data_IF_058660677475
#
_entry.id   IF_058660677475
#
_cell.length_a   1.000
_cell.length_b   1.000
_cell.length_c   1.000
_cell.angle_alpha   90.00
_cell.angle_beta   90.00
_cell.angle_gamma   90.00
#
_symmetry.space_group_name_H-M   'P 1'
#
loop_
_entity.id
_entity.type
_entity.pdbx_description
1 polymer ?
#
# COMPACT_ATOMS: atom_id res chain seq x y z
N UNK A 1 13.98 6.44 1.66
CA UNK A 1 12.48 6.26 1.42
C UNK A 1 11.65 7.02 1.06
N UNK A 2 10.38 7.13 0.38
CA UNK A 2 9.36 7.95 0.10
C UNK A 2 8.11 8.20 1.20
N UNK A 3 7.66 9.25 1.14
CA UNK A 3 6.72 9.51 2.10
C UNK A 3 5.48 9.67 1.24
N UNK A 4 4.21 9.14 1.35
CA UNK A 4 2.74 9.74 1.41
C UNK A 4 2.03 10.18 2.38
N UNK A 5 1.62 10.91 2.01
CA UNK A 5 0.93 11.75 3.31
C UNK A 5 -0.96 11.56 3.07
N UNK A 6 -1.65 11.24 4.06
CA UNK A 6 -3.17 10.78 3.96
C UNK A 6 -3.39 11.48 4.75
N UNK A 7 -4.92 12.08 4.26
CA UNK A 7 -6.04 12.90 5.80
C UNK A 7 -6.68 11.66 5.59
N UNK A 8 -7.73 12.19 6.85
CA UNK A 8 -8.72 11.34 6.94
C UNK A 8 -9.84 11.35 5.69
N UNK A 9 -10.19 12.80 5.09
CA UNK A 9 -10.94 12.29 3.97
C UNK A 9 -9.99 11.52 2.38
N UNK A 10 -8.69 11.55 2.74
CA UNK A 10 -8.21 11.02 1.36
C UNK A 10 -7.48 9.61 1.67
N UNK A 11 -8.51 9.04 3.17
CA UNK A 11 -8.57 7.28 3.47
C UNK A 11 -9.38 7.07 2.81
N UNK A 12 -10.77 7.24 2.39
CA UNK A 12 -11.43 6.63 1.36
C UNK A 12 -11.08 6.16 0.31
N UNK A 13 -10.38 6.87 -0.50
CA UNK A 13 -9.38 5.92 -1.67
C UNK A 13 -8.33 5.11 -0.96
N UNK A 14 -8.17 4.71 0.18
CA UNK A 14 -7.09 3.64 0.63
C UNK A 14 -6.56 2.35 -0.29
N UNK A 15 -8.32 1.63 -0.74
CA UNK A 15 -7.84 0.68 -1.48
C UNK A 15 -7.61 0.69 -2.73
N UNK A 16 -7.68 1.90 -3.43
CA UNK A 16 -7.39 2.38 -5.15
C UNK A 16 -5.85 2.79 -4.61
N UNK A 17 -5.54 3.27 -3.71
CA UNK A 17 -3.78 3.21 -2.95
C UNK A 17 -3.27 2.31 -2.90
N UNK A 18 -3.65 1.19 -2.32
CA UNK A 18 -3.36 -0.59 -2.46
C UNK A 18 -3.05 -1.27 -3.96
N UNK A 19 -4.22 -0.80 -5.02
CA UNK A 19 -4.07 -1.23 -6.24
C UNK A 19 -2.84 -0.65 -6.91
N UNK A 20 -2.62 1.29 -6.88
CA UNK A 20 -1.56 1.62 -7.29
C UNK A 20 0.09 1.06 -6.48
N UNK A 21 -0.31 0.56 -5.75
CA UNK A 21 1.25 -0.11 -5.27
C UNK A 21 1.63 -1.46 -5.91
N UNK A 22 0.71 -2.05 -6.83
CA UNK A 22 0.91 -3.42 -7.15
C UNK A 22 1.53 -2.93 -8.73
N UNK A 23 2.12 -1.90 -9.23
CA UNK A 23 2.61 -1.81 -10.39
C UNK A 23 4.31 -2.27 -10.25
N UNK A 24 4.20 -2.24 -11.14
CA UNK A 24 5.61 -3.22 -10.87
C UNK A 24 6.72 -2.51 -10.50
N UNK A 25 7.29 -0.92 -11.51
CA UNK A 25 8.46 -0.22 -11.16
C UNK A 25 7.86 0.64 -9.90
N UNK A 26 8.68 1.31 -8.87
CA UNK A 26 8.71 2.54 -8.12
C UNK A 26 8.23 3.65 -8.67
N UNK A 27 8.65 3.62 -9.44
CA UNK A 27 7.87 4.84 -10.40
C UNK A 27 6.42 4.92 -10.60
N UNK A 28 6.07 3.50 -11.41
CA UNK A 28 5.23 3.66 -11.62
C UNK A 28 4.03 3.21 -10.24
N UNK A 29 4.29 3.06 -9.25
CA UNK A 29 3.66 3.34 -7.90
C UNK A 29 3.32 4.52 -7.63
N UNK A 30 4.05 5.24 -7.77
CA UNK A 30 3.99 6.55 -7.51
C UNK A 30 3.31 7.45 -7.99
N UNK A 31 3.22 7.64 -9.87
CA UNK A 31 2.52 7.97 -10.87
C UNK A 31 1.09 7.49 -10.37
N UNK A 32 0.95 5.99 -10.13
CA UNK A 32 -0.56 5.51 -10.12
C UNK A 32 -0.62 6.04 -8.56
N UNK A 33 -0.22 6.07 -8.09
CA UNK A 33 -1.02 6.66 -6.26
C UNK A 33 -1.09 8.52 -6.74
N UNK A 34 -0.34 9.08 -7.34
CA UNK A 34 -0.44 10.66 -7.94
C UNK A 34 -1.74 11.11 -8.39
N UNK A 35 -2.02 9.85 -9.67
CA UNK A 35 -3.56 9.88 -10.02
C UNK A 35 -4.44 9.65 -8.98
N UNK A 36 -4.39 8.84 -8.23
CA UNK A 36 -5.41 8.40 -7.21
C UNK A 36 -5.83 9.97 -6.26
N UNK A 37 -4.22 9.79 -5.95
CA UNK A 37 -5.14 11.35 -4.93
C UNK A 37 -5.46 12.77 -6.22
N UNK A 38 -5.20 12.55 -7.37
CA UNK A 38 -5.52 13.66 -8.24
C UNK A 38 -6.95 13.97 -8.16
N UNK A 39 -7.40 12.30 -8.90
CA UNK A 39 -8.74 11.80 -8.91
C UNK A 39 -9.37 12.09 -7.98
N UNK A 40 -9.02 11.92 -6.57
CA UNK A 40 -9.97 12.18 -4.96
C UNK A 40 -10.09 13.39 -4.88
N UNK A 41 -8.78 14.67 -4.80
CA UNK A 41 -9.04 15.80 -4.57
C UNK A 41 -9.83 16.82 -5.75
N UNK A 42 -9.96 15.94 -7.28
CA UNK A 42 -11.35 16.94 -8.33
C UNK A 42 -12.39 16.55 -7.51
N UNK A 43 -12.57 15.07 -7.09
CA UNK A 43 -13.83 14.47 -6.28
C UNK A 43 -14.57 15.48 -5.52
N UNK A 44 -13.48 15.80 -4.58
CA UNK A 44 -13.33 17.15 -3.42
C UNK A 44 -14.14 18.09 -3.94
N UNK A 45 -13.57 18.70 -4.77
CA UNK A 45 -13.79 20.13 -5.35
C UNK A 45 -15.48 19.96 -6.02
N UNK A 46 -15.57 19.01 -7.17
CA UNK A 46 -16.62 18.80 -7.56
C UNK A 46 -17.88 18.91 -6.88
N UNK A 47 -17.74 17.92 -5.62
CA UNK A 47 -18.65 17.99 -4.31
C UNK A 47 -18.74 19.11 -3.63
N UNK A 48 -18.04 20.09 -3.33
CA UNK A 48 -17.83 21.48 -3.16
C UNK A 48 -19.03 22.37 -3.76
N UNK A 49 -18.33 22.34 -5.07
CA UNK A 49 -19.02 23.23 -6.41
C UNK A 49 -20.53 22.87 -6.04
N UNK A 50 -21.12 21.51 -6.08
CA UNK A 50 -22.59 21.14 -6.25
C UNK A 50 -23.09 21.22 -5.07
N UNK A 51 -22.69 21.08 -3.88
CA UNK A 51 -23.03 21.71 -2.58
C UNK A 51 -23.63 23.29 -1.66
N UNK A 52 -22.13 24.02 -2.08
CA UNK A 52 -21.85 25.05 -1.93
C UNK A 52 -22.07 26.22 -2.89
N UNK A 53 -22.68 25.73 -3.94
CA UNK A 53 -22.40 26.97 -5.13
C UNK A 53 -21.25 27.67 -5.56
N UNK A 54 -21.21 29.06 -6.09
CA UNK A 54 -20.18 30.05 -6.24
C UNK A 54 -19.52 30.21 -4.95
N UNK A 55 -20.10 30.01 -3.61
CA UNK A 55 -19.12 29.75 -2.52
C UNK A 55 -18.59 29.40 -1.91
N UNK A 56 -17.89 28.40 -2.39
CA UNK A 56 -17.26 27.25 -1.98
C UNK A 56 -16.14 27.77 -2.58
N UNK A 57 -15.53 28.37 -3.10
CA UNK A 57 -14.24 29.17 -3.90
C UNK A 57 -13.93 30.05 -2.37
N UNK A 58 -14.50 30.71 -2.06
CA UNK A 58 -14.11 31.45 -0.33
C UNK A 58 -13.44 30.73 0.44
N UNK A 59 -14.45 29.43 0.38
CA UNK A 59 -13.56 28.21 1.67
C UNK A 59 -12.09 28.24 1.27
N UNK A 60 -11.07 28.50 2.50
CA UNK A 60 -9.71 28.62 2.44
C UNK A 60 -9.04 27.45 1.71
N UNK A 61 -9.38 26.30 2.64
CA UNK A 61 -9.17 25.09 2.55
C UNK A 61 -9.28 24.48 0.88
N UNK A 62 -10.89 25.16 0.32
CA UNK A 62 -10.99 24.34 -1.02
C UNK A 62 -10.48 24.98 -1.79
N UNK A 63 -10.13 26.07 -2.05
CA UNK A 63 -9.50 27.19 -2.87
C UNK A 63 -7.98 26.75 -3.41
N UNK A 64 -7.13 26.50 -2.04
CA UNK A 64 -5.74 26.15 -1.77
C UNK A 64 -5.86 24.46 -2.67
N UNK A 65 -6.91 23.46 -2.04
CA UNK A 65 -6.66 22.87 -3.14
C UNK A 65 -7.23 22.73 -4.58
N UNK A 66 -8.16 23.78 -5.00
CA UNK A 66 -8.69 23.90 -6.47
C UNK A 66 -7.16 23.94 -6.91
N UNK A 67 -6.03 25.06 -6.33
CA UNK A 67 -5.17 25.56 -6.76
C UNK A 67 -3.77 24.52 -7.07
N UNK A 68 -4.30 23.43 -6.17
CA UNK A 68 -3.30 22.15 -6.28
C UNK A 68 -3.95 21.39 -7.62
N UNK A 69 -4.49 21.25 -7.77
CA UNK A 69 -5.29 20.23 -8.86
C UNK A 69 -5.32 21.01 -10.31
N UNK A 70 -5.48 22.51 -10.75
CA UNK A 70 -5.30 23.33 -11.56
C UNK A 70 -3.56 23.10 -12.09
N UNK A 71 -2.84 23.43 -11.12
CA UNK A 71 -1.36 23.43 -11.38
C UNK A 71 -0.93 21.71 -11.46
N UNK A 72 -1.49 20.85 -10.96
CA UNK A 72 -0.93 19.19 -11.80
C UNK A 72 -2.04 18.62 -13.01
N UNK A 73 -3.13 19.22 -13.19
CA UNK A 73 -3.78 19.06 -14.03
C UNK A 73 -3.05 18.45 -15.81
N UNK A 74 -2.53 19.16 -15.96
CA UNK A 74 -1.39 18.64 -17.59
C UNK A 74 -1.02 17.22 -17.22
N UNK A 75 -0.12 16.98 -15.75
CA UNK A 75 0.47 16.37 -15.20
C UNK A 75 -0.66 14.98 -15.07
N UNK A 76 -2.32 15.21 -14.44
CA UNK A 76 -2.86 13.60 -14.30
C UNK A 76 -3.63 13.26 -15.65
N UNK A 77 -3.47 14.20 -16.74
CA UNK A 77 -3.56 13.36 -17.98
C UNK A 77 -2.81 12.62 -18.49
N UNK A 78 -1.20 12.83 -18.54
CA UNK A 78 0.12 12.06 -18.13
C UNK A 78 -0.11 10.93 -17.20
N UNK A 79 -0.77 10.67 -16.28
CA UNK A 79 -1.01 9.65 -15.38
C UNK A 79 -1.67 8.50 -15.61
N UNK A 80 -3.17 8.77 -15.96
CA UNK A 80 -4.41 8.47 -15.99
C UNK A 80 -4.01 6.77 -17.07
N UNK A 81 -3.15 6.78 -18.17
CA UNK A 81 -2.81 5.56 -18.69
C UNK A 81 -2.16 4.68 -17.81
N UNK A 82 -1.19 5.34 -17.35
CA UNK A 82 -0.59 4.63 -16.08
C UNK A 82 -1.63 3.79 -14.80
N UNK A 83 -2.04 4.38 -14.65
CA UNK A 83 -3.24 4.16 -13.36
C UNK A 83 -4.01 2.96 -14.24
N UNK A 84 -4.81 3.35 -15.34
CA UNK A 84 -5.64 2.52 -16.33
C UNK A 84 -5.07 0.90 -16.10
N UNK A 85 -3.64 0.98 -16.84
CA UNK A 85 -2.76 -0.28 -17.00
C UNK A 85 -2.77 -0.75 -15.98
N UNK A 86 -2.20 -0.20 -14.80
CA UNK A 86 -2.11 -1.01 -13.17
C UNK A 86 -3.47 -1.54 -12.83
N UNK A 87 -4.55 -0.95 -12.94
CA UNK A 87 -5.84 -1.42 -12.29
C UNK A 87 -6.12 -2.36 -13.37
N UNK A 88 -5.88 -2.46 -14.84
CA UNK A 88 -6.39 -3.55 -15.43
C UNK A 88 -5.15 -4.89 -15.40
N UNK A 89 -3.89 -4.52 -14.66
CA UNK A 89 -3.04 -5.31 -14.56
C UNK A 89 -3.03 -6.27 -13.29
N UNK A 90 -3.69 -5.40 -12.15
CA UNK A 90 -4.18 -5.72 -11.06
C UNK A 90 -5.30 -6.85 -11.23
N UNK A 91 -6.30 -6.29 -11.82
CA UNK A 91 -7.50 -7.63 -11.75
C UNK A 91 -7.21 -9.24 -12.87
N UNK A 92 -5.88 -8.82 -13.56
CA UNK A 92 -5.25 -10.41 -14.02
C UNK A 92 -4.49 -11.05 -13.49
N UNK A 93 -3.63 -10.16 -12.70
CA UNK A 93 -2.35 -10.87 -12.24
C UNK A 93 -1.89 -10.02 -10.94
N UNK A 94 -1.92 -8.98 -11.17
CA UNK A 94 -1.01 -8.46 -10.16
C UNK A 94 -1.60 -8.11 -8.34
N UNK A 95 -2.87 -8.66 -8.77
CA UNK A 95 -3.26 -8.26 -7.11
C UNK A 95 -3.32 -9.72 -6.71
N UNK A 96 -2.54 -11.02 -6.95
CA UNK A 96 -2.61 -12.18 -6.48
C UNK A 96 -1.16 -11.93 -5.91
N UNK A 97 -0.05 -11.40 -6.82
CA UNK A 97 1.54 -11.22 -6.42
C UNK A 97 1.53 -10.02 -5.05
N UNK A 98 0.19 -9.19 -5.22
CA UNK A 98 0.60 -8.51 -3.88
C UNK A 98 0.09 -8.89 -2.74
N UNK A 99 -1.35 -9.88 -2.70
CA UNK A 99 -1.72 -10.43 -1.83
C UNK A 99 -0.87 -11.69 -0.98
N UNK A 100 -0.25 -12.45 -1.57
CA UNK A 100 1.41 -13.28 -1.24
C UNK A 100 2.07 -12.68 -0.50
N UNK A 101 2.37 -11.65 -1.54
CA UNK A 101 3.88 -10.69 -0.57
C UNK A 101 3.55 -10.30 0.79
N UNK A 102 2.04 -9.59 0.57
CA UNK A 102 1.42 -9.08 2.31
C UNK A 102 1.05 -10.36 3.23
N UNK A 103 0.89 -11.68 2.61
CA UNK A 103 0.64 -12.87 3.64
C UNK A 103 2.28 -13.31 3.87
N UNK A 104 3.75 -13.02 3.18
CA UNK A 104 4.67 -13.30 3.54
C UNK A 104 4.84 -12.50 4.19
N UNK A 105 4.77 -10.70 4.23
CA UNK A 105 4.53 -10.11 5.38
C UNK A 105 4.19 -10.00 6.88
N UNK A 106 2.94 -10.39 6.74
CA UNK A 106 2.72 -10.68 7.94
C UNK A 106 2.73 -12.13 8.88
N UNK A 107 3.36 -12.68 8.03
CA UNK A 107 4.06 -13.72 8.72
C UNK A 107 5.36 -13.93 9.55
N UNK A 108 6.41 -12.71 8.55
CA UNK A 108 7.39 -11.84 8.73
C UNK A 108 6.60 -10.76 10.53
N UNK A 109 6.14 -10.54 10.22
CA UNK A 109 5.30 -9.60 11.49
C UNK A 109 5.07 -10.56 12.69
N UNK A 110 4.43 -11.29 12.66
CA UNK A 110 4.26 -12.31 13.49
C UNK A 110 5.92 -13.01 13.76
N UNK A 111 6.61 -13.25 13.29
CA UNK A 111 7.66 -14.06 13.69
C UNK A 111 8.96 -13.16 14.71
N UNK A 112 8.61 -11.76 14.64
CA UNK A 112 9.32 -10.79 15.31
C UNK A 112 8.41 -10.43 16.32
N UNK A 113 7.32 -9.86 16.24
CA UNK A 113 6.14 -9.85 17.59
C UNK A 113 6.79 -11.15 18.41
N UNK A 114 6.35 -12.76 18.19
CA UNK A 114 6.88 -14.03 18.75
C UNK A 114 8.00 -14.22 19.48
N UNK A 115 9.70 -13.38 18.48
CA UNK A 115 10.97 -13.07 18.80
C UNK A 115 11.17 -14.52 18.52
N UNK A 116 10.85 -14.68 17.33
CA UNK A 116 11.46 -16.21 16.75
C UNK A 116 12.31 -15.93 16.13
N UNK A 117 12.01 -14.84 15.01
CA UNK A 117 13.04 -13.75 13.69
C UNK A 117 13.22 -15.12 12.12
N UNK A 118 12.41 -15.84 12.32
CA UNK A 118 12.34 -16.41 11.28
C UNK A 118 12.84 -16.66 9.85
N UNK A 119 13.92 -17.03 9.20
CA UNK A 119 14.27 -16.64 7.89
C UNK A 119 13.46 -17.11 7.02
N UNK A 120 13.66 -16.40 5.30
CA UNK A 120 12.55 -16.28 4.78
C UNK A 120 12.76 -17.74 3.38
N UNK A 121 13.81 -18.16 3.14
CA UNK A 121 14.24 -18.74 2.14
C UNK A 121 14.34 -20.43 2.06
N UNK A 122 14.34 -20.74 3.58
CA UNK A 122 15.23 -22.33 3.97
C UNK A 122 13.73 -23.23 4.19
N UNK A 123 14.27 -24.27 3.70
CA UNK A 123 12.75 -25.58 3.50
C UNK A 123 12.62 -25.62 5.24
N UNK A 124 10.86 -25.29 5.30
CA UNK A 124 10.00 -25.48 6.38
C UNK A 124 10.28 -23.87 6.94
N UNK A 125 10.76 -22.89 6.65
CA UNK A 125 9.99 -21.63 6.88
C UNK A 125 9.20 -20.77 6.12
N UNK A 126 9.01 -19.40 6.37
CA UNK A 126 7.99 -18.83 6.14
C UNK A 126 7.46 -19.00 4.44
N UNK A 127 8.44 -18.95 3.63
CA UNK A 127 7.86 -19.02 2.24
C UNK A 127 6.81 -20.78 1.92
N UNK A 128 7.74 -21.68 2.54
CA UNK A 128 7.28 -22.85 2.75
C UNK A 128 5.65 -23.10 3.56
N UNK A 129 6.19 -22.03 4.77
CA UNK A 129 4.23 -22.21 5.52
C UNK A 129 3.32 -21.39 4.65
N UNK A 130 4.11 -20.68 4.16
CA UNK A 130 3.06 -19.54 2.83
C UNK A 130 2.32 -20.59 1.60
N UNK A 131 3.36 -21.33 1.08
CA UNK A 131 3.20 -22.46 0.33
C UNK A 131 2.11 -23.71 0.43
N UNK A 132 2.26 -23.99 1.56
CA UNK A 132 1.71 -25.04 2.42
C UNK A 132 -0.13 -24.61 2.91
N UNK A 133 0.33 -23.22 3.43
CA UNK A 133 -1.77 -22.71 3.43
C UNK A 133 -1.73 -22.26 2.05
N UNK A 134 -0.97 -21.90 1.23
CA UNK A 134 -1.49 -21.48 -0.48
C UNK A 134 -2.10 -23.20 -0.90
N UNK A 135 -1.82 -24.20 -0.36
CA UNK A 135 -1.87 -25.64 -1.27
C UNK A 135 -3.15 -26.09 -0.48
N UNK A 136 -3.01 -25.78 0.80
CA UNK A 136 -4.49 -25.71 1.84
C UNK A 136 -5.32 -25.35 1.23
N UNK A 137 -5.51 -24.35 0.89
CA UNK A 137 -6.37 -23.53 0.64
C UNK A 137 -6.79 -23.39 -1.24
N UNK A 138 -6.60 -24.04 -1.60
CA UNK A 138 -6.25 -24.22 -2.99
C UNK A 138 -6.15 -22.38 -4.09
N UNK A 139 -5.39 -21.66 -3.09
CA UNK A 139 -4.99 -20.44 -3.53
C UNK A 139 -3.98 -20.05 -5.01
N UNK A 140 -4.39 -19.58 -5.93
CA UNK A 140 -3.39 -19.61 -6.90
C UNK A 140 -2.42 -18.75 -6.87
N UNK A 141 -0.90 -18.96 -7.07
CA UNK A 141 0.02 -18.31 -7.00
C UNK A 141 0.75 -18.30 -5.66
N UNK A 142 0.08 -18.78 -4.86
CA UNK A 142 0.65 -19.29 -3.20
C UNK A 142 1.40 -21.23 -3.28
N UNK A 143 0.83 -21.54 -4.35
CA UNK A 143 1.58 -23.08 -4.88
C UNK A 143 2.60 -23.30 -4.52
N UNK A 144 3.68 -22.10 -5.10
CA UNK A 144 4.98 -22.86 -5.60
C UNK A 144 5.82 -21.78 -4.95
N UNK A 145 7.28 -22.38 -4.71
CA UNK A 145 7.99 -21.49 -3.54
C UNK A 145 8.61 -20.38 -4.97
N UNK A 146 8.95 -20.76 -5.87
CA UNK A 146 9.49 -19.93 -7.01
C UNK A 146 8.40 -18.34 -7.23
N UNK A 147 7.36 -18.88 -7.44
CA UNK A 147 6.15 -17.46 -7.45
C UNK A 147 6.07 -16.86 -6.37
N UNK A 148 5.84 -17.25 -4.53
CA UNK A 148 6.01 -16.82 -3.90
C UNK A 148 7.19 -15.96 -3.73
N UNK A 149 8.44 -16.44 -3.98
CA UNK A 149 9.77 -15.68 -4.00
C UNK A 149 9.71 -14.61 -4.89
N UNK A 150 9.31 -15.05 -5.96
CA UNK A 150 9.25 -13.92 -6.85
C UNK A 150 8.30 -12.52 -5.77
N UNK A 151 6.99 -12.80 -6.03
CA UNK A 151 5.79 -12.09 -5.33
C UNK A 151 6.90 -11.15 -4.24
N UNK A 152 7.12 -11.78 -3.44
CA UNK A 152 7.82 -10.72 -1.82
C UNK A 152 8.77 -10.08 -2.71
N UNK A 153 9.69 -10.47 -3.31
CA UNK A 153 10.52 -9.54 -3.87
C UNK A 153 10.28 -7.94 -4.68
N UNK A 154 9.38 -8.95 -5.03
CA UNK A 154 8.46 -7.57 -5.55
C UNK A 154 7.79 -6.28 -5.40
N UNK A 155 7.28 -6.76 -4.27
CA UNK A 155 6.52 -6.05 -3.23
C UNK A 155 6.67 -5.82 -1.73
N UNK A 156 7.96 -6.39 -1.16
CA UNK A 156 8.15 -6.32 -0.01
C UNK A 156 8.51 -5.25 0.60
N UNK A 157 8.72 -3.96 -0.39
CA UNK A 157 8.93 -2.60 0.34
C UNK A 157 7.39 -1.86 0.89
N UNK A 158 6.08 -2.33 -0.03
CA UNK A 158 5.01 -2.13 0.07
C UNK A 158 3.84 -2.99 0.89
N UNK A 159 4.38 -3.99 0.81
CA UNK A 159 2.75 -5.02 1.59
C UNK A 159 2.42 -4.17 2.84
N UNK A 160 3.17 -3.76 4.02
CA UNK A 160 2.73 -3.06 5.54
C UNK A 160 1.77 -2.07 4.94
N UNK A 161 1.21 -1.62 4.17
CA UNK A 161 -0.39 -1.43 4.44
C UNK A 161 -1.07 -2.30 3.85
N UNK A 162 -0.88 -2.84 3.37
CA UNK A 162 -1.93 -4.45 2.73
C UNK A 162 -2.04 -5.03 4.32
N UNK A 163 -1.22 -5.46 4.80
CA UNK A 163 -1.33 -5.73 6.17
C UNK A 163 -1.91 -5.49 6.83
N UNK A 164 -1.95 -3.94 7.34
CA UNK A 164 -2.25 -2.94 8.27
C UNK A 164 -4.20 -3.02 7.92
N UNK A 165 -4.26 -2.65 6.65
CA UNK A 165 -5.85 -3.01 5.93
C UNK A 165 -6.57 -4.07 6.47
N UNK A 166 -5.93 -5.70 6.58
CA UNK A 166 -6.60 -6.71 6.61
C UNK A 166 -6.50 -7.00 8.18
N UNK A 167 -5.29 -6.28 9.20
CA UNK A 167 -5.63 -6.72 10.63
C UNK A 167 -6.78 -5.32 10.61
N UNK A 168 -6.86 -3.97 10.30
CA UNK A 168 -7.84 -3.35 10.92
C UNK A 168 -9.26 -4.15 10.60
N UNK A 169 -9.35 -4.68 9.21
CA UNK A 169 -10.19 -5.35 8.87
C UNK A 169 -10.78 -6.31 10.09
N UNK A 170 -10.18 -7.38 10.21
CA UNK A 170 -10.39 -8.10 11.50
C UNK A 170 -10.74 -7.81 13.26
N UNK A 171 -9.90 -6.81 13.00
CA UNK A 171 -10.05 -5.49 14.52
C UNK A 171 -10.95 -4.71 14.61
N UNK A 172 -11.86 -4.34 13.09
CA UNK A 172 -12.82 -3.48 13.10
C UNK A 172 -12.52 -2.13 13.35
N UNK A 173 -10.75 -1.59 13.33
CA UNK A 173 -10.67 -0.21 12.91
C UNK A 173 -10.90 0.26 12.34
N UNK A 174 -11.67 1.68 12.20
CA UNK A 174 -11.93 2.51 11.17
C UNK A 174 -11.39 3.84 10.66
N UNK A 175 -10.49 4.18 12.11
CA UNK A 175 -9.61 5.64 12.00
C UNK A 175 -8.73 5.05 11.26
N UNK A 176 -8.43 6.66 10.07
CA UNK A 176 -7.42 6.74 9.36
C UNK A 176 -6.35 6.35 10.01
N UNK A 177 -5.89 7.40 11.05
CA UNK A 177 -4.91 7.67 11.78
C UNK A 177 -4.68 6.31 12.55
N UNK A 178 -5.50 5.44 12.94
CA UNK A 178 -4.93 4.24 13.47
C UNK A 178 -4.53 3.13 12.63
N UNK A 179 -4.98 3.01 10.99
CA UNK A 179 -4.95 2.10 10.42
C UNK A 179 -3.31 2.73 9.73
N UNK A 180 -3.02 3.98 9.58
CA UNK A 180 -1.97 4.46 8.89
C UNK A 180 -0.66 4.27 9.91
N UNK A 181 -0.98 4.59 11.26
CA UNK A 181 -0.22 4.07 12.33
C UNK A 181 0.53 2.68 12.50
N UNK A 182 -0.92 1.84 12.52
CA UNK A 182 -0.37 0.02 12.27
C UNK A 182 0.39 -0.13 11.22
N UNK A 183 0.37 0.22 10.02
CA UNK A 183 0.95 0.15 8.51
C UNK A 183 2.13 0.76 9.19
N UNK A 184 2.78 2.03 9.49
CA UNK A 184 3.83 2.63 9.75
C UNK A 184 4.82 1.88 11.10
N UNK A 185 4.25 1.12 11.96
CA UNK A 185 4.48 0.06 13.09
C UNK A 185 5.20 -1.27 12.16
N UNK A 186 3.96 -1.92 11.67
CA UNK A 186 4.71 -2.88 10.70
C UNK A 186 5.86 -2.82 9.66
N UNK A 187 5.79 -0.98 9.44
CA UNK A 187 7.04 -1.05 8.38
C UNK A 187 8.50 -0.93 8.66
N UNK A 188 8.34 -0.54 10.20
CA UNK A 188 9.37 -0.39 10.90
C UNK A 188 9.92 -1.69 11.77
N UNK A 189 9.22 -2.22 11.94
CA UNK A 189 9.58 -3.71 12.27
C UNK A 189 9.94 -4.82 11.20
N UNK A 190 9.57 -4.50 10.02
CA UNK A 190 10.29 -5.01 8.61
C UNK A 190 11.43 -4.47 8.13
N UNK A 191 11.74 -3.04 8.24
CA UNK A 191 13.20 -3.10 8.42
C UNK A 191 14.14 -2.62 9.97
N UNK A 192 13.59 -2.99 10.69
CA UNK A 192 14.80 -2.69 11.88
C UNK A 192 15.02 -4.08 12.57
N UNK A 193 14.20 -5.11 12.23
CA UNK A 193 14.45 -6.51 12.38
C UNK A 193 15.53 -7.69 11.43
N UNK A 194 16.38 -8.36 11.58
CA UNK A 194 17.03 -9.61 10.66
C UNK A 194 16.92 -10.74 11.15
N UNK A 195 16.18 -11.59 10.08
CA UNK A 195 16.50 -13.29 10.35
C UNK A 195 17.41 -13.62 11.03
N UNK A 196 17.27 -14.32 11.90
CA UNK A 196 18.06 -15.23 13.11
C UNK A 196 19.00 -15.89 12.38
N UNK A 197 20.66 -14.98 12.61
CA UNK A 197 22.02 -15.20 11.62
C UNK A 197 22.34 -14.01 10.82
N UNK A 198 21.38 -13.41 10.33
CA UNK A 198 21.47 -12.05 9.45
C UNK A 198 21.41 -11.26 9.75
N UNK A 199 22.64 -9.88 9.19
CA UNK A 199 22.53 -8.51 9.68
C UNK A 199 21.68 -8.20 8.52
N UNK A 200 21.26 -8.28 7.85
CA UNK A 200 20.29 -7.86 6.99
C UNK A 200 19.11 -8.16 6.94
N UNK A 201 18.18 -6.70 7.38
CA UNK A 201 16.33 -6.69 7.51
C UNK A 201 15.43 -7.40 6.75
N UNK A 202 14.55 -7.59 6.92
CA UNK A 202 13.95 -8.34 6.10
C UNK A 202 13.62 -7.20 4.72
N UNK A 203 13.18 -6.15 4.98
CA UNK A 203 13.24 -5.24 4.37
C UNK A 203 14.24 -4.31 4.33
N UNK A 204 14.86 -3.67 3.57
CA UNK A 204 15.57 -2.61 3.27
C UNK A 204 14.66 -1.29 3.36
N UNK A 205 14.66 -0.27 4.37
CA UNK A 205 13.80 0.78 4.56
C UNK A 205 14.52 1.61 3.00
N UNK A 206 15.20 1.95 2.39
CA UNK A 206 14.74 2.56 1.24
C UNK A 206 14.48 1.79 -0.20
N UNK A 207 14.30 0.88 0.18
CA UNK A 207 13.17 0.18 -0.67
C UNK A 207 11.40 0.49 -0.18
N UNK A 208 11.01 0.80 0.96
CA UNK A 208 9.98 1.09 1.78
C UNK A 208 9.62 2.91 1.33
N UNK A 209 7.76 2.74 0.95
CA UNK A 209 7.05 4.03 0.87
C UNK A 209 6.56 3.96 2.22
N UNK A 210 6.52 5.05 2.90
CA UNK A 210 5.65 5.08 4.55
C UNK A 210 4.52 6.29 3.85
N UNK A 211 3.31 5.62 4.82
CA UNK A 211 2.24 6.22 4.66
C UNK A 211 1.51 6.77 6.01
N UNK A 212 1.61 8.31 5.75
CA UNK A 212 1.63 9.35 7.28
C UNK A 212 0.51 10.08 7.10
N UNK A 213 -0.41 9.52 8.52
CA UNK A 213 -1.37 10.20 8.82
C UNK A 213 -1.55 11.64 9.06
N UNK A 214 -1.80 12.91 8.15
CA UNK A 214 -1.85 14.44 8.51
C UNK A 214 -3.31 14.53 8.80
N UNK A 215 -2.71 15.36 10.22
CA UNK A 215 -4.24 16.00 10.32
C UNK A 215 -4.43 17.45 9.73
N UNK A 216 -5.59 17.20 9.23
CA UNK A 216 -6.23 18.46 8.17
C UNK A 216 -7.15 18.28 6.96
N UNK A 217 -7.41 19.17 6.46
CA UNK A 217 -8.30 18.31 4.90
C UNK A 217 -7.58 18.14 4.05
#
# INVERSE_FOLDING_TARGET
MIKVEISEAGFQVIGELRIALSAETVEDRLKAMEHVQHRFIRSLVENAHSKFGAEWEKIPSMSALAAKVSKSYVQSASTEDIFSDVFHQYEKKNHRGLMVAEQVGQMVFFSIVDRKLEGLHRDGKIIDQVCQQGRARDVPGAKDKDTVRKSWMKYKGVVHLGMALNDAEELKITRAKDVLGMAEEMRLMLCSNCPKGTSEPYVNQDDQISFVYKSGP
#
